data_IF_783545464909
#
_entry.id   IF_783545464909
#
_cell.length_a   1.000
_cell.length_b   1.000
_cell.length_c   1.000
_cell.angle_alpha   90.00
_cell.angle_beta   90.00
_cell.angle_gamma   90.00
#
_symmetry.space_group_name_H-M   'P 1'
#
loop_
_entity.id
_entity.type
_entity.pdbx_description
1 polymer ?
#
# COMPACT_ATOMS: atom_id res chain seq x y z
N UNK A 1 -18.27 59.97 52.81
CA UNK A 1 -17.47 59.25 52.59
C UNK A 1 -17.37 59.60 51.45
N UNK A 2 -15.81 59.92 50.61
CA UNK A 2 -15.04 58.84 50.46
C UNK A 2 -15.27 58.78 49.03
N UNK A 3 -14.94 58.76 47.48
CA UNK A 3 -13.44 59.32 47.48
C UNK A 3 -13.02 59.93 46.34
N UNK A 4 -12.40 61.05 45.66
CA UNK A 4 -11.82 61.42 44.65
C UNK A 4 -11.69 60.69 43.94
N UNK A 5 -11.55 61.11 42.16
CA UNK A 5 -11.33 60.67 40.81
C UNK A 5 -9.39 61.11 40.73
N UNK A 6 -9.63 60.30 40.12
CA UNK A 6 -7.89 59.95 39.27
C UNK A 6 -8.20 59.55 37.58
N UNK A 7 -7.43 60.76 36.96
CA UNK A 7 -7.04 60.24 35.33
C UNK A 7 -5.73 59.38 35.35
N UNK A 8 -5.93 58.02 35.22
CA UNK A 8 -4.47 57.54 34.30
C UNK A 8 -4.26 57.57 33.00
N UNK A 9 -3.36 57.99 32.23
CA UNK A 9 -3.36 58.47 30.82
C UNK A 9 -2.02 56.63 30.72
N UNK A 10 -2.52 55.92 29.32
CA UNK A 10 -1.55 55.37 28.49
C UNK A 10 -1.06 54.09 28.89
N UNK A 11 -2.20 52.70 28.17
CA UNK A 11 -1.03 51.71 28.03
C UNK A 11 0.36 51.69 26.94
N UNK A 12 0.99 50.90 27.47
CA UNK A 12 2.26 50.60 26.49
C UNK A 12 2.05 49.16 26.13
N UNK A 13 1.91 49.43 24.48
CA UNK A 13 2.20 48.41 23.75
C UNK A 13 2.57 46.40 23.98
N UNK A 14 1.65 46.16 22.92
CA UNK A 14 1.93 45.05 22.14
C UNK A 14 3.71 44.73 22.19
N UNK A 15 2.99 43.20 22.67
CA UNK A 15 3.88 42.14 22.59
C UNK A 15 2.94 40.85 22.26
N UNK A 16 2.82 41.20 20.34
CA UNK A 16 2.49 40.08 19.82
C UNK A 16 4.02 39.50 19.24
N UNK A 17 3.76 38.19 19.98
CA UNK A 17 4.55 37.06 19.64
C UNK A 17 4.35 36.10 18.74
N UNK A 18 4.65 36.54 17.48
CA UNK A 18 3.84 35.65 15.93
C UNK A 18 5.21 34.62 16.44
N UNK A 19 4.37 33.14 16.72
CA UNK A 19 4.92 32.01 17.14
C UNK A 19 4.94 31.77 15.52
N UNK A 20 6.04 31.53 15.17
CA UNK A 20 6.26 30.83 13.53
C UNK A 20 5.60 29.18 13.75
N UNK A 21 4.80 28.89 13.66
CA UNK A 21 4.56 27.07 13.41
C UNK A 21 5.16 26.69 12.51
N UNK A 22 6.60 26.02 12.31
CA UNK A 22 6.70 25.98 11.22
C UNK A 22 5.84 24.41 11.36
N UNK A 23 4.99 24.42 10.53
CA UNK A 23 4.24 23.30 9.80
C UNK A 23 5.08 22.75 8.83
N UNK A 24 5.63 21.29 9.36
CA UNK A 24 6.54 20.69 8.79
C UNK A 24 5.67 19.88 8.07
N UNK A 25 5.13 20.30 7.09
CA UNK A 25 4.23 19.07 5.87
C UNK A 25 5.19 18.09 6.05
N UNK A 26 4.97 16.81 6.25
CA UNK A 26 5.58 15.94 6.14
C UNK A 26 5.02 15.41 5.11
N UNK A 27 5.43 15.38 3.89
CA UNK A 27 4.88 15.14 2.50
C UNK A 27 5.12 13.52 2.53
N UNK A 28 4.11 12.85 2.65
CA UNK A 28 4.20 11.36 2.50
C UNK A 28 5.00 11.16 1.18
N UNK A 29 6.01 10.82 0.80
CA UNK A 29 6.93 10.10 -0.31
C UNK A 29 5.95 8.94 -1.08
N UNK A 30 5.76 9.37 -2.34
CA UNK A 30 5.25 8.39 -2.81
C UNK A 30 5.82 7.41 -2.89
N UNK A 31 4.66 6.61 -2.51
CA UNK A 31 4.86 4.67 -2.66
C UNK A 31 6.06 4.22 -3.87
N UNK A 32 6.92 3.92 -3.36
CA UNK A 32 8.01 3.10 -4.64
C UNK A 32 7.05 1.97 -5.20
N UNK A 33 6.45 1.52 -6.29
CA UNK A 33 5.25 -0.04 -6.52
C UNK A 33 7.27 -0.85 -6.60
N UNK A 34 8.01 0.13 -7.49
CA UNK A 34 9.05 -1.26 -8.40
C UNK A 34 9.93 -2.30 -6.77
N UNK A 35 9.28 -1.66 -5.51
CA UNK A 35 9.87 -3.00 -4.03
C UNK A 35 8.84 -4.09 -4.21
N UNK A 36 7.96 -4.35 -5.61
CA UNK A 36 7.03 -5.41 -5.32
C UNK A 36 7.51 -6.34 -6.90
N UNK A 37 8.49 -5.95 -7.74
CA UNK A 37 9.08 -6.77 -8.76
C UNK A 37 9.91 -7.78 -8.23
N UNK A 38 9.83 -8.76 -9.14
CA UNK A 38 10.38 -10.13 -8.50
C UNK A 38 9.61 -11.76 -8.43
N UNK A 39 10.22 -12.26 -8.12
CA UNK A 39 9.49 -13.75 -7.69
C UNK A 39 9.02 -13.81 -6.82
N UNK A 40 7.70 -14.30 -6.14
CA UNK A 40 7.09 -14.65 -5.12
C UNK A 40 6.49 -15.77 -5.12
N UNK A 41 6.81 -16.49 -3.67
CA UNK A 41 6.38 -18.21 -3.72
C UNK A 41 5.17 -18.28 -2.53
N UNK A 42 4.13 -18.69 -2.37
CA UNK A 42 3.52 -18.97 -1.41
C UNK A 42 3.52 -19.66 -0.01
N UNK A 43 3.39 -19.51 1.06
CA UNK A 43 3.89 -20.10 1.80
C UNK A 43 3.33 -21.60 2.02
N UNK A 44 2.22 -22.38 1.65
CA UNK A 44 1.21 -22.91 1.78
C UNK A 44 1.13 -23.79 0.72
N UNK A 45 1.85 -23.81 -0.26
CA UNK A 45 2.09 -24.83 -2.00
C UNK A 45 3.08 -23.55 -2.63
N UNK A 46 3.57 -24.69 -3.91
CA UNK A 46 4.40 -24.30 -4.57
C UNK A 46 3.99 -23.04 -5.63
N UNK A 47 2.98 -22.39 -5.63
CA UNK A 47 2.70 -21.28 -6.05
C UNK A 47 3.29 -19.97 -6.72
N UNK A 48 3.24 -19.53 -7.28
CA UNK A 48 4.26 -18.35 -7.60
C UNK A 48 3.94 -17.37 -8.25
N UNK A 49 3.63 -16.06 -7.86
CA UNK A 49 3.98 -14.59 -8.58
C UNK A 49 4.73 -14.27 -8.98
N UNK A 50 5.45 -13.82 -10.61
CA UNK A 50 6.40 -12.95 -10.78
C UNK A 50 6.10 -12.10 -11.75
N UNK A 51 6.39 -10.70 -10.57
CA UNK A 51 5.92 -9.78 -11.44
C UNK A 51 7.28 -9.05 -11.72
N UNK A 52 7.08 -8.35 -13.07
CA UNK A 52 8.37 -8.64 -14.36
C UNK A 52 8.67 -6.95 -13.89
N UNK A 53 7.25 -6.28 -14.16
CA UNK A 53 7.15 -4.80 -14.53
C UNK A 53 6.35 -4.24 -13.87
N UNK A 54 6.31 -2.93 -13.45
CA UNK A 54 4.98 -1.83 -13.18
C UNK A 54 5.27 -0.88 -14.42
N UNK A 55 3.93 -0.48 -14.87
CA UNK A 55 4.00 0.20 -15.62
C UNK A 55 3.63 1.65 -15.18
N UNK A 56 3.70 3.19 -15.97
CA UNK A 56 3.50 4.64 -14.84
C UNK A 56 1.86 4.65 -15.09
N UNK A 57 0.99 3.98 -15.60
CA UNK A 57 -0.34 3.40 -14.92
C UNK A 57 -1.40 3.03 -13.82
N UNK A 58 -0.06 2.34 -13.51
CA UNK A 58 -0.21 1.21 -12.25
C UNK A 58 -0.53 0.00 -12.90
N UNK A 59 -0.99 -0.17 -14.00
CA UNK A 59 -0.92 -1.97 -14.40
C UNK A 59 0.26 -2.48 -14.64
N UNK A 60 0.18 -3.73 -13.81
CA UNK A 60 1.88 -4.78 -13.67
C UNK A 60 2.21 -6.03 -14.83
N UNK A 61 3.06 -6.03 -15.11
CA UNK A 61 3.23 -7.37 -15.83
C UNK A 61 3.63 -8.45 -15.09
N UNK A 62 2.40 -9.34 -14.96
CA UNK A 62 2.68 -10.33 -13.94
C UNK A 62 2.30 -11.61 -14.53
N UNK A 63 3.11 -12.81 -14.29
CA UNK A 63 2.76 -14.51 -14.36
C UNK A 63 2.12 -15.05 -13.25
N UNK A 64 1.19 -15.77 -13.57
CA UNK A 64 1.00 -17.02 -12.28
C UNK A 64 1.23 -18.13 -12.28
N UNK A 65 1.60 -18.91 -11.22
CA UNK A 65 2.09 -20.49 -11.55
C UNK A 65 1.40 -21.57 -10.52
N UNK A 66 0.61 -22.63 -11.10
CA UNK A 66 0.17 -23.54 -10.64
C UNK A 66 0.27 -24.96 -11.20
N UNK A 67 1.25 -25.79 -10.73
CA UNK A 67 2.96 -25.60 -11.28
C UNK A 67 2.85 -25.13 -12.95
N UNK A 68 1.68 -25.18 -14.02
CA UNK A 68 1.65 -24.15 -15.12
C UNK A 68 1.45 -23.28 -14.98
N UNK A 69 1.40 -22.23 -16.12
CA UNK A 69 0.92 -21.15 -16.28
C UNK A 69 -0.65 -21.21 -16.18
N UNK A 70 -1.22 -19.80 -15.81
CA UNK A 70 -2.51 -19.54 -15.49
C UNK A 70 -2.73 -18.31 -15.94
N UNK A 71 -3.65 -18.01 -16.82
CA UNK A 71 -3.80 -16.08 -17.41
C UNK A 71 -4.56 -15.94 -16.23
N UNK A 72 -3.24 -14.66 -16.38
CA UNK A 72 -3.41 -13.59 -15.85
C UNK A 72 -4.65 -12.43 -16.58
N UNK A 73 -5.90 -12.04 -16.41
CA UNK A 73 -6.80 -11.16 -17.09
C UNK A 73 -6.82 -9.56 -16.73
N UNK A 74 -6.31 -9.65 -15.52
CA UNK A 74 -6.02 -8.05 -14.84
C UNK A 74 -5.02 -7.99 -14.05
N UNK A 75 -3.86 -7.11 -13.70
CA UNK A 75 -3.30 -7.08 -12.29
C UNK A 75 -2.50 -5.39 -12.94
N UNK A 76 -3.13 -5.20 -11.21
CA UNK A 76 -2.74 -3.42 -11.43
C UNK A 76 -2.10 -3.38 -9.50
N UNK A 77 -1.54 -2.37 -9.49
CA UNK A 77 -0.11 -1.94 -8.15
C UNK A 77 -1.16 -0.42 -7.95
N UNK A 78 -1.51 -0.40 -6.92
CA UNK A 78 -1.27 1.04 -6.49
C UNK A 78 -1.20 0.96 -4.93
N UNK A 79 -1.14 2.24 -4.12
CA UNK A 79 -1.14 3.19 -2.73
C UNK A 79 -2.43 2.43 -2.30
N UNK A 80 -2.53 1.82 -0.94
CA UNK A 80 -3.63 1.92 0.04
C UNK A 80 -3.22 1.81 1.17
N UNK A 81 -3.96 2.90 2.12
CA UNK A 81 -3.26 2.93 3.53
C UNK A 81 -1.72 2.77 3.86
N UNK A 82 -0.82 3.28 3.12
CA UNK A 82 0.13 3.36 3.31
C UNK A 82 1.50 2.82 2.72
N UNK A 83 0.43 1.50 2.69
CA UNK A 83 1.26 -0.10 1.69
C UNK A 83 1.09 0.05 -0.06
N UNK A 84 1.87 -0.29 -0.51
CA UNK A 84 1.46 -1.11 -1.87
C UNK A 84 0.84 -2.14 -2.13
N UNK A 85 0.08 -2.11 -2.74
CA UNK A 85 -1.25 -2.98 -3.26
C UNK A 85 -0.94 -3.79 -4.10
N UNK A 86 -1.35 -5.25 -4.50
CA UNK A 86 -0.92 -5.81 -5.42
C UNK A 86 -2.56 -6.36 -5.46
N UNK A 87 -3.37 -6.14 -7.05
CA UNK A 87 -3.85 -6.99 -7.35
C UNK A 87 -4.11 -7.98 -8.32
N UNK A 88 -4.78 -9.19 -8.54
CA UNK A 88 -4.47 -9.80 -9.61
C UNK A 88 -5.75 -10.60 -9.75
N UNK A 89 -5.97 -10.48 -11.13
CA UNK A 89 -7.64 -11.70 -11.62
C UNK A 89 -6.82 -12.55 -12.66
N UNK A 90 -7.33 -13.86 -11.88
CA UNK A 90 -6.92 -14.94 -12.97
C UNK A 90 -8.70 -15.34 -13.90
N UNK A 91 -7.93 -15.60 -14.79
CA UNK A 91 -9.46 -15.68 -16.03
C UNK A 91 -8.59 -17.22 -16.68
N UNK A 92 -9.05 -18.51 -16.08
CA UNK A 92 -8.34 -19.87 -17.28
C UNK A 92 -9.61 -20.74 -16.68
N UNK A 93 -9.55 -21.96 -17.17
CA UNK A 93 -9.78 -23.17 -16.80
C UNK A 93 -9.65 -23.94 -15.21
N UNK A 94 -10.77 -23.76 -14.63
CA UNK A 94 -10.55 -23.72 -12.93
C UNK A 94 -10.44 -22.26 -12.10
N UNK A 95 -10.53 -21.61 -13.23
CA UNK A 95 -9.87 -19.97 -12.26
C UNK A 95 -11.49 -19.33 -13.20
N UNK A 96 -12.18 -19.07 -12.52
CA UNK A 96 -13.12 -18.36 -13.45
C UNK A 96 -13.39 -17.03 -12.79
N UNK A 97 -12.32 -16.12 -12.81
CA UNK A 97 -12.12 -15.08 -12.35
C UNK A 97 -12.02 -15.37 -10.75
N UNK A 98 -10.84 -15.89 -9.78
CA UNK A 98 -10.33 -15.83 -8.95
C UNK A 98 -9.70 -14.94 -8.70
N UNK A 99 -9.72 -14.21 -7.64
CA UNK A 99 -8.50 -12.92 -7.04
C UNK A 99 -7.48 -13.20 -6.23
N UNK A 100 -6.81 -12.23 -6.56
CA UNK A 100 -5.29 -11.77 -5.31
C UNK A 100 -5.48 -10.46 -4.73
N UNK A 101 -5.74 -9.82 -3.82
CA UNK A 101 -5.80 -8.70 -3.33
C UNK A 101 -4.84 -8.87 -2.22
N UNK A 102 -3.26 -8.44 -2.15
CA UNK A 102 -1.83 -8.33 -1.33
C UNK A 102 -1.17 -6.96 -1.11
N UNK A 103 -0.95 -7.17 0.54
CA UNK A 103 -0.09 -5.94 0.93
C UNK A 103 1.35 -6.26 0.52
N UNK A 104 2.47 -5.25 0.69
CA UNK A 104 3.95 -5.75 0.45
C UNK A 104 4.04 -5.06 2.07
N UNK A 105 4.40 -6.05 2.73
CA UNK A 105 5.44 -5.73 4.15
C UNK A 105 6.93 -5.76 3.99
N UNK A 106 6.85 -4.73 4.20
CA UNK A 106 8.35 -4.36 4.07
C UNK A 106 9.86 -5.40 5.19
N UNK A 107 8.63 -5.32 6.39
CA UNK A 107 9.93 -5.84 7.36
C UNK A 107 9.95 -7.72 7.25
N UNK A 108 9.13 -8.19 6.14
CA UNK A 108 8.97 -9.69 6.37
C UNK A 108 9.09 -9.73 4.97
N UNK A 109 9.50 -8.80 3.99
CA UNK A 109 9.73 -8.83 2.70
C UNK A 109 8.36 -9.98 2.16
N UNK A 110 7.59 -9.45 2.17
CA UNK A 110 6.17 -10.10 1.81
C UNK A 110 5.34 -9.55 1.19
N UNK A 111 4.08 -10.92 0.33
CA UNK A 111 3.17 -9.83 -0.23
C UNK A 111 1.95 -10.73 1.16
N UNK A 112 1.30 -9.91 1.25
CA UNK A 112 0.02 -10.91 2.46
C UNK A 112 -1.19 -10.31 2.19
N UNK A 113 -1.72 -10.97 1.86
CA UNK A 113 -3.86 -10.54 2.08
C UNK A 113 -4.61 -11.42 1.56
N UNK A 114 -5.25 -11.46 0.42
CA UNK A 114 -6.59 -12.90 0.24
C UNK A 114 -6.63 -13.16 -1.07
N UNK A 115 -6.88 -14.38 -1.03
CA UNK A 115 -6.98 -15.37 -2.54
C UNK A 115 -8.44 -15.63 -2.39
N UNK A 116 -9.27 -15.01 -3.44
CA UNK A 116 -10.67 -15.34 -3.20
C UNK A 116 -10.73 -16.10 -4.42
N UNK A 117 -11.14 -17.90 -4.11
CA UNK A 117 -11.34 -18.84 -5.27
C UNK A 117 -12.45 -19.12 -5.85
N UNK A 118 -12.56 -18.55 -7.14
CA UNK A 118 -14.34 -18.05 -7.10
C UNK A 118 -14.84 -19.82 -7.84
N UNK A 119 -14.23 -20.80 -8.19
CA UNK A 119 -15.01 -21.97 -8.56
C UNK A 119 -15.43 -22.64 -6.74
N UNK A 120 -15.17 -22.25 -6.22
CA UNK A 120 -15.73 -22.66 -4.52
C UNK A 120 -16.17 -21.18 -3.89
N UNK A 121 -16.04 -20.25 -4.19
CA UNK A 121 -16.30 -19.32 -3.87
C UNK A 121 -16.51 -18.73 -2.24
N UNK A 122 -14.77 -19.23 -2.17
CA UNK A 122 -14.15 -19.08 -0.60
C UNK A 122 -13.21 -18.43 -0.74
N UNK A 123 -12.56 -17.21 0.23
CA UNK A 123 -11.39 -16.60 0.52
C UNK A 123 -11.05 -17.13 1.18
N UNK A 124 -9.30 -17.03 1.17
CA UNK A 124 -8.36 -17.74 2.06
C UNK A 124 -7.30 -16.65 2.29
N UNK A 125 -7.06 -16.74 3.68
CA UNK A 125 -5.49 -15.60 3.68
C UNK A 125 -4.02 -16.28 3.16
N UNK A 126 -3.21 -15.60 2.64
CA UNK A 126 -2.09 -16.26 1.85
C UNK A 126 -1.21 -15.15 2.18
N UNK A 127 0.36 -15.79 2.10
CA UNK A 127 1.24 -15.10 2.35
C UNK A 127 2.22 -15.44 1.31
N UNK A 128 3.24 -14.93 0.44
CA UNK A 128 3.99 -14.92 -0.34
C UNK A 128 5.50 -14.36 -0.07
N UNK A 129 6.44 -15.39 0.04
CA UNK A 129 7.68 -14.88 0.24
C UNK A 129 8.35 -14.59 -1.15
N UNK A 130 9.89 -13.89 -1.08
CA UNK A 130 10.02 -13.33 -2.23
C UNK A 130 11.10 -14.25 -1.81
N UNK A 131 11.42 -15.06 -3.47
CA UNK A 131 12.58 -16.26 -3.79
C UNK A 131 13.64 -15.07 -3.73
N UNK A 132 14.60 -15.92 -2.79
CA UNK A 132 15.98 -15.35 -3.43
C UNK A 132 16.87 -15.15 -4.72
N UNK A 133 17.56 -14.24 -5.08
CA UNK A 133 18.21 -14.54 -6.14
C UNK A 133 19.30 -15.93 -6.15
N UNK A 134 19.47 -16.59 -6.78
CA UNK A 134 20.04 -17.63 -7.45
C UNK A 134 21.75 -16.66 -7.69
#
# INVERSE_FOLDING_TARGET
MKRMTFPNLALPAVCLGLQFIMAVSAFAQPLNFEVIVGKWTRTDGNYTIHVRDIKSDGSADIGYFNPGTINVAESHVAGQDGLVKLFVKLQDRGYPGSTYTLYYYAEKEALVGYYYQAAMDRTFEVIFLREKAE
#
